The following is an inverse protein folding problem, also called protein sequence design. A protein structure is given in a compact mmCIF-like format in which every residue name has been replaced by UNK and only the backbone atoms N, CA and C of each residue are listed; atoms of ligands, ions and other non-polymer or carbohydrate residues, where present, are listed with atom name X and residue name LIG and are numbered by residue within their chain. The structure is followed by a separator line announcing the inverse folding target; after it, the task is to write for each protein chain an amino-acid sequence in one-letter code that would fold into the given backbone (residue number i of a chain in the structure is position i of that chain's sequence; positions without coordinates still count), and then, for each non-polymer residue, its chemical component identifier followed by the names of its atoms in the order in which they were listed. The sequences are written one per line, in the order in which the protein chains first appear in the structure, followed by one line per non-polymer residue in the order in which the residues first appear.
data_IF_314700696234
#
_entry.id   IF_314700696234
#
_cell.length_a   1.000
_cell.length_b   1.000
_cell.length_c   1.000
_cell.angle_alpha   90.00
_cell.angle_beta   90.00
_cell.angle_gamma   90.00
#
_symmetry.space_group_name_H-M   'P 1'
#
loop_
_entity.id
_entity.type
_entity.pdbx_description
1 polymer ?
#
# COMPACT_ATOMS: atom_id res chain seq x y z
N UNK A 1 12.00 -22.29 23.87
CA UNK A 1 12.97 -22.55 23.10
C UNK A 1 12.48 -22.19 21.88
N UNK A 2 12.70 -21.54 20.71
CA UNK A 2 11.35 -20.87 19.66
C UNK A 2 10.56 -21.89 19.02
N UNK A 3 9.70 -21.73 18.68
CA UNK A 3 8.69 -22.03 17.83
C UNK A 3 8.24 -21.06 16.39
N UNK A 4 8.11 -21.83 15.25
CA UNK A 4 7.56 -21.31 13.90
C UNK A 4 8.94 -21.11 12.90
N UNK A 5 8.99 -22.06 11.80
CA UNK A 5 8.99 -21.53 10.58
C UNK A 5 7.93 -22.37 9.82
N UNK A 6 6.90 -21.60 9.48
CA UNK A 6 5.65 -21.89 8.48
C UNK A 6 6.17 -20.91 7.01
N UNK A 7 7.29 -22.33 5.90
CA UNK A 7 7.54 -21.45 4.92
C UNK A 7 6.14 -21.60 4.31
N UNK A 8 5.79 -20.91 3.76
CA UNK A 8 4.87 -20.91 2.56
C UNK A 8 5.06 -21.68 1.62
N UNK A 9 4.14 -22.41 0.79
CA UNK A 9 4.62 -23.16 -0.43
C UNK A 9 4.99 -22.60 -1.81
N UNK A 10 6.62 -22.95 -2.31
CA UNK A 10 7.29 -22.53 -3.22
C UNK A 10 6.10 -22.51 -4.35
N UNK A 11 6.70 -21.35 -5.13
CA UNK A 11 5.64 -21.47 -6.27
C UNK A 11 6.09 -22.60 -7.73
N UNK A 12 6.93 -23.28 -7.28
CA UNK A 12 6.82 -24.46 -8.01
C UNK A 12 6.03 -25.87 -7.30
N UNK A 13 5.89 -25.89 -6.10
CA UNK A 13 4.83 -26.69 -5.43
C UNK A 13 3.45 -26.11 -5.53
N UNK A 14 3.31 -24.53 -5.56
CA UNK A 14 1.93 -24.26 -6.23
C UNK A 14 1.23 -24.53 -7.50
N UNK A 15 2.48 -24.70 -8.39
CA UNK A 15 2.26 -24.98 -9.80
C UNK A 15 1.98 -26.39 -10.05
N UNK A 16 2.96 -26.85 -9.50
CA UNK A 16 2.46 -28.84 -9.58
C UNK A 16 1.17 -29.14 -8.84
N UNK A 17 0.35 -28.19 -7.62
CA UNK A 17 -0.60 -28.65 -7.22
C UNK A 17 -1.71 -28.44 -8.38
N UNK A 18 -1.69 -27.07 -9.16
CA UNK A 18 -2.77 -26.64 -10.10
C UNK A 18 -2.83 -27.21 -11.33
N UNK A 19 -1.60 -27.87 -12.23
CA UNK A 19 -1.38 -28.63 -12.99
C UNK A 19 -2.69 -30.07 -13.13
N UNK A 20 -2.68 -30.34 -11.51
CA UNK A 20 -3.61 -31.58 -11.54
C UNK A 20 -5.25 -31.19 -12.31
N UNK A 21 -6.06 -30.48 -12.24
CA UNK A 21 -7.81 -30.72 -12.65
C UNK A 21 -8.08 -29.80 -13.15
N UNK A 22 -7.96 -28.59 -13.04
CA UNK A 22 -9.13 -27.28 -13.43
C UNK A 22 -8.18 -26.09 -14.23
N UNK A 23 -8.77 -26.33 -15.95
CA UNK A 23 -7.92 -25.01 -16.52
C UNK A 23 -8.85 -23.85 -16.45
N UNK A 24 -9.80 -24.20 -15.71
CA UNK A 24 -10.23 -22.09 -15.13
C UNK A 24 -9.60 -21.52 -14.49
N UNK A 25 -8.94 -22.67 -13.58
CA UNK A 25 -8.02 -21.68 -12.32
C UNK A 25 -6.69 -21.73 -12.87
N UNK A 26 -6.12 -22.52 -13.65
CA UNK A 26 -5.11 -21.69 -14.53
C UNK A 26 -5.00 -20.65 -14.80
N UNK A 27 -6.13 -20.10 -15.59
CA UNK A 27 -6.43 -18.98 -16.43
C UNK A 27 -6.97 -17.74 -15.21
N UNK A 28 -7.42 -18.03 -13.93
CA UNK A 28 -7.52 -17.09 -12.99
C UNK A 28 -6.46 -16.73 -12.18
N UNK A 29 -5.43 -17.73 -12.17
CA UNK A 29 -4.21 -17.43 -11.51
C UNK A 29 -3.31 -16.69 -12.68
N UNK A 30 -3.30 -17.37 -13.47
CA UNK A 30 -2.46 -16.46 -14.73
C UNK A 30 -3.05 -15.17 -14.92
N UNK A 31 -4.36 -15.26 -14.97
CA UNK A 31 -5.09 -13.50 -15.16
C UNK A 31 -4.52 -12.76 -13.80
N UNK A 32 -4.62 -13.20 -12.61
CA UNK A 32 -4.24 -12.64 -11.29
C UNK A 32 -2.87 -12.17 -11.01
N UNK A 33 -2.24 -12.89 -11.95
CA UNK A 33 -0.57 -13.07 -12.20
C UNK A 33 -0.48 -11.99 -13.14
N UNK A 34 -0.90 -12.01 -14.22
CA UNK A 34 -0.90 -10.85 -15.41
C UNK A 34 -1.41 -9.06 -14.93
N UNK A 35 -2.37 -9.17 -13.83
CA UNK A 35 -2.75 -8.37 -13.49
C UNK A 35 -2.12 -7.86 -12.00
N UNK A 36 -1.32 -8.92 -11.66
CA UNK A 36 0.01 -8.38 -10.44
C UNK A 36 1.16 -7.80 -11.39
N UNK A 37 1.25 -8.68 -12.60
CA UNK A 37 2.46 -7.92 -13.26
C UNK A 37 2.31 -6.42 -14.54
N UNK A 38 0.79 -6.27 -14.56
CA UNK A 38 0.68 -5.11 -15.24
C UNK A 38 0.55 -4.20 -14.31
N UNK A 39 0.53 -4.20 -12.76
CA UNK A 39 0.23 -3.45 -11.79
C UNK A 39 1.52 -3.12 -11.08
N UNK A 40 2.68 -3.89 -11.24
CA UNK A 40 3.72 -3.84 -11.01
C UNK A 40 4.68 -2.73 -11.38
N UNK A 41 4.47 -2.08 -12.62
CA UNK A 41 5.19 -0.93 -13.26
C UNK A 41 4.40 0.25 -13.64
N UNK A 42 3.41 0.58 -12.74
CA UNK A 42 2.81 1.77 -13.01
C UNK A 42 2.92 2.52 -11.66
N UNK A 43 3.14 3.68 -11.13
CA UNK A 43 3.35 4.57 -9.90
C UNK A 43 1.85 5.29 -10.20
N UNK A 44 1.11 5.30 -9.37
CA UNK A 44 -0.58 6.02 -9.87
C UNK A 44 -0.20 7.48 -8.63
N UNK A 45 -0.80 8.30 -9.13
CA UNK A 45 -0.60 9.82 -8.45
C UNK A 45 -2.06 9.63 -7.67
N UNK A 46 -1.43 9.84 -6.44
CA UNK A 46 -2.71 10.36 -5.34
C UNK A 46 -2.71 12.09 -4.74
N UNK A 47 -3.72 12.38 -4.09
CA UNK A 47 -4.29 13.62 -3.50
C UNK A 47 -4.63 12.57 -2.07
N UNK A 48 -4.51 13.04 -0.83
CA UNK A 48 -4.72 12.69 0.60
C UNK A 48 -6.19 13.69 0.61
N UNK A 49 -7.20 13.35 0.68
CA UNK A 49 -8.46 13.97 0.83
C UNK A 49 -8.87 13.49 2.55
N UNK A 50 -8.85 12.72 2.99
CA UNK A 50 -9.01 13.07 4.33
C UNK A 50 -7.80 12.11 5.66
N UNK A 51 -7.78 12.63 6.53
CA UNK A 51 -6.99 11.64 7.60
C UNK A 51 -7.37 11.31 9.04
N UNK A 52 -8.50 10.04 9.87
CA UNK A 52 -8.77 9.86 10.96
C UNK A 52 -8.15 8.94 11.50
N UNK A 53 -7.61 9.56 12.75
CA UNK A 53 -7.28 8.65 13.74
C UNK A 53 -7.75 8.00 14.84
N UNK A 54 -8.08 6.77 14.96
CA UNK A 54 -9.05 5.90 15.92
C UNK A 54 -8.34 5.45 17.08
N UNK A 55 -8.45 5.48 18.07
CA UNK A 55 -7.93 4.92 19.42
C UNK A 55 -8.33 3.67 18.73
N UNK A 56 -7.05 2.74 19.08
CA UNK A 56 -6.77 0.85 18.97
C UNK A 56 -6.91 0.46 20.30
N UNK A 57 -6.96 -0.40 20.88
CA UNK A 57 -6.45 -1.73 22.19
C UNK A 57 -5.06 -1.60 22.34
N UNK A 58 -4.28 -1.33 23.47
CA UNK A 58 -2.79 -1.25 23.77
C UNK A 58 -2.18 -0.04 23.39
N UNK A 59 -2.83 1.28 23.37
CA UNK A 59 -1.69 2.59 23.33
C UNK A 59 -1.12 2.76 21.62
N UNK A 60 -2.19 1.64 21.06
CA UNK A 60 -1.80 1.86 19.75
C UNK A 60 -2.86 2.91 18.98
N UNK A 61 -2.85 3.48 17.76
CA UNK A 61 -3.66 4.68 17.40
C UNK A 61 -3.78 3.80 15.69
N UNK A 62 -4.99 3.65 15.21
CA UNK A 62 -5.09 3.68 13.81
C UNK A 62 -5.46 4.93 13.13
N UNK A 63 -4.00 5.27 12.05
CA UNK A 63 -4.32 5.99 11.38
C UNK A 63 -5.02 5.81 10.20
N UNK A 64 -6.14 5.89 9.63
CA UNK A 64 -6.50 5.83 8.60
C UNK A 64 -6.59 6.94 7.06
N UNK A 65 -6.00 6.96 5.87
CA UNK A 65 -6.00 8.04 5.01
C UNK A 65 -6.94 7.31 3.80
N UNK A 66 -7.60 8.66 3.69
CA UNK A 66 -8.23 7.99 2.27
C UNK A 66 -7.77 9.10 1.34
N UNK A 67 -7.57 9.12 -0.20
CA UNK A 67 -6.85 9.57 -0.89
C UNK A 67 -7.79 9.67 -2.17
N UNK A 68 -7.60 10.14 -3.20
CA UNK A 68 -8.47 10.56 -4.18
C UNK A 68 -7.27 10.50 -5.90
N UNK A 69 -7.79 9.59 -6.68
CA UNK A 69 -6.64 9.63 -7.61
C UNK A 69 -6.56 10.84 -8.46
N UNK A 70 -5.26 10.87 -8.73
CA UNK A 70 -4.85 12.65 -10.50
C UNK A 70 -4.27 11.81 -10.94
N UNK A 71 -5.21 12.28 -11.97
CA UNK A 71 -4.62 12.18 -13.46
C UNK A 71 -5.36 11.58 -14.31
N UNK A 72 -5.38 11.83 -15.65
CA UNK A 72 -6.03 10.17 -16.63
C UNK A 72 -5.42 9.10 -16.34
N UNK A 73 -6.57 8.01 -16.38
CA UNK A 73 -5.94 6.06 -16.23
C UNK A 73 -6.37 5.72 -15.24
N UNK A 74 -6.91 6.71 -14.29
CA UNK A 74 -7.70 5.71 -12.69
C UNK A 74 -9.11 5.34 -13.14
N UNK A 75 -9.53 3.91 -12.67
CA UNK A 75 -10.84 3.88 -13.37
C UNK A 75 -11.61 3.94 -12.26
N UNK A 76 -10.97 3.43 -11.09
CA UNK A 76 -12.38 2.81 -10.44
C UNK A 76 -11.71 3.06 -8.73
N UNK A 77 -12.05 4.26 -7.65
CA UNK A 77 -11.67 3.85 -6.25
C UNK A 77 -10.97 4.91 -5.71
N UNK A 78 -11.56 5.41 -4.55
CA UNK A 78 -10.74 5.98 -3.38
C UNK A 78 -9.79 5.35 -2.75
N UNK A 79 -8.27 5.24 -2.68
CA UNK A 79 -7.35 4.20 -1.57
C UNK A 79 -7.57 4.56 -0.35
N UNK A 80 -7.71 3.67 0.25
CA UNK A 80 -7.47 3.94 2.06
C UNK A 80 -6.53 2.92 2.06
N UNK A 81 -6.14 3.71 3.13
CA UNK A 81 -4.76 3.14 3.52
C UNK A 81 -4.51 3.28 5.40
N UNK A 82 -4.14 2.36 5.91
CA UNK A 82 -4.39 1.86 7.06
C UNK A 82 -3.31 2.00 8.23
N UNK A 83 -2.56 2.52 8.89
CA UNK A 83 -1.67 2.54 9.69
C UNK A 83 -1.81 2.11 10.89
N UNK A 84 -0.55 1.71 11.53
CA UNK A 84 -0.76 1.56 12.95
C UNK A 84 0.38 2.33 13.85
N UNK A 85 -0.07 3.25 14.62
CA UNK A 85 0.89 3.82 15.47
C UNK A 85 0.97 3.55 16.76
N UNK A 86 1.76 4.25 17.29
CA UNK A 86 1.26 4.67 18.75
C UNK A 86 0.81 5.48 19.28
N UNK A 87 0.12 6.49 20.42
CA UNK A 87 -0.52 7.18 20.82
C UNK A 87 0.01 8.92 20.38
N UNK A 88 1.39 7.96 20.97
CA UNK A 88 2.44 9.17 20.95
C UNK A 88 2.82 9.86 19.78
N UNK A 89 2.41 9.35 18.42
CA UNK A 89 3.26 9.56 17.03
C UNK A 89 4.86 8.90 17.23
N UNK A 90 5.39 8.16 18.44
CA UNK A 90 7.00 8.02 18.24
C UNK A 90 7.28 6.35 18.24
N UNK A 91 6.24 5.93 17.78
CA UNK A 91 6.65 4.27 16.74
C UNK A 91 5.44 4.60 15.80
N UNK A 92 6.46 4.66 14.61
CA UNK A 92 6.22 5.07 13.34
C UNK A 92 6.61 4.02 12.48
N UNK A 93 5.81 3.08 11.48
CA UNK A 93 6.55 1.85 10.79
C UNK A 93 7.23 2.10 9.34
N UNK A 94 7.70 1.52 9.39
CA UNK A 94 8.68 2.16 7.98
C UNK A 94 7.62 2.56 6.87
N UNK A 95 6.28 1.61 6.90
CA UNK A 95 5.10 2.20 6.01
C UNK A 95 5.05 3.33 6.41
N UNK A 96 4.39 3.94 7.35
CA UNK A 96 4.28 5.13 7.78
C UNK A 96 5.11 6.01 7.56
N UNK A 97 6.64 5.95 8.11
CA UNK A 97 7.48 6.89 7.10
C UNK A 97 7.70 7.13 5.82
N UNK A 98 7.63 5.97 4.86
CA UNK A 98 7.95 5.58 3.82
C UNK A 98 6.46 6.62 3.47
N UNK A 99 5.09 6.55 3.34
CA UNK A 99 4.28 7.67 3.31
C UNK A 99 4.35 9.05 3.59
N UNK A 100 4.85 9.15 4.43
CA UNK A 100 5.05 10.60 4.86
C UNK A 100 6.28 11.05 4.05
N UNK A 101 7.19 10.57 4.04
CA UNK A 101 7.98 11.05 2.67
C UNK A 101 7.63 11.25 1.76
N UNK A 102 6.99 10.50 1.19
CA UNK A 102 6.69 10.41 -0.20
C UNK A 102 5.20 11.72 -0.64
N UNK A 103 4.90 12.07 1.07
CA UNK A 103 3.91 13.43 0.51
C UNK A 103 4.43 14.51 1.14
N UNK A 104 5.95 14.63 1.18
CA UNK A 104 7.01 15.76 1.06
C UNK A 104 6.86 15.88 3.06
N UNK A 105 6.59 15.00 3.60
CA UNK A 105 6.81 15.47 5.27
C UNK A 105 8.13 15.05 5.73
N UNK A 106 9.08 15.47 5.94
CA UNK A 106 10.27 15.33 6.39
C UNK A 106 10.82 15.26 7.84
N UNK A 107 9.70 16.21 8.79
CA UNK A 107 9.55 15.91 10.32
C UNK A 107 8.75 15.05 10.58
N UNK A 108 8.29 15.42 12.38
CA UNK A 108 7.50 14.97 12.99
C UNK A 108 6.09 15.72 12.80
N UNK A 109 5.15 15.14 11.75
CA UNK A 109 3.99 15.41 12.02
C UNK A 109 3.34 15.71 13.15
N UNK A 110 2.57 17.15 13.62
CA UNK A 110 2.01 17.29 15.41
C UNK A 110 0.37 17.17 15.16
N UNK A 111 0.06 17.92 13.36
CA UNK A 111 -1.40 17.84 13.13
C UNK A 111 -1.63 16.77 11.76
N UNK A 112 -2.53 16.26 11.59
CA UNK A 112 -3.16 15.17 10.55
C UNK A 112 -3.30 16.26 9.67
N UNK A 113 -3.93 17.77 9.43
CA UNK A 113 -4.09 18.63 8.79
C UNK A 113 -2.86 18.96 7.87
N UNK A 114 -1.47 18.76 8.41
CA UNK A 114 -0.31 18.87 7.45
C UNK A 114 -0.44 18.08 6.16
N UNK A 115 -1.22 16.52 6.35
CA UNK A 115 -0.82 15.66 5.51
C UNK A 115 -2.19 15.75 4.50
N UNK A 116 -3.24 16.26 4.77
CA UNK A 116 -4.49 16.26 4.14
C UNK A 116 -4.29 17.42 2.76
N UNK A 117 -4.74 17.19 1.83
CA UNK A 117 -4.21 17.69 0.45
C UNK A 117 -2.89 17.82 -0.32
N UNK A 118 -2.03 16.78 0.82
CA UNK A 118 -0.53 16.80 0.00
C UNK A 118 -1.03 15.09 -1.10
N UNK A 119 -0.13 15.61 -2.16
CA UNK A 119 0.12 14.87 -3.16
C UNK A 119 1.47 13.66 -2.95
N UNK A 120 1.06 12.40 -3.22
CA UNK A 120 2.43 11.13 -3.44
C UNK A 120 1.77 10.32 -4.73
N UNK A 121 3.13 9.55 -5.00
CA UNK A 121 2.94 8.03 -5.77
C UNK A 121 3.18 7.12 -5.04
N UNK A 122 2.15 6.26 -5.17
CA UNK A 122 1.65 4.91 -4.92
C UNK A 122 1.67 3.96 -5.87
N UNK A 123 2.12 2.52 -5.38
CA UNK A 123 2.11 1.45 -6.46
C UNK A 123 1.03 0.55 -6.02
N UNK A 124 0.28 -0.39 -6.21
CA UNK A 124 -1.35 -0.58 -6.70
C UNK A 124 -0.91 -1.61 -5.12
N UNK A 125 -1.95 -1.40 -3.99
CA UNK A 125 -2.13 -2.13 -2.80
C UNK A 125 -1.36 -1.68 -2.06
N UNK A 126 -0.37 -0.53 -2.55
CA UNK A 126 0.26 0.30 -0.44
C UNK A 126 0.72 -0.27 0.41
N UNK A 127 1.74 -1.69 -0.25
CA UNK A 127 1.63 -2.75 1.27
C UNK A 127 2.63 -2.74 2.20
N UNK A 128 4.00 -2.30 1.31
CA UNK A 128 5.12 -1.78 1.85
C UNK A 128 5.72 -0.66 1.66
N UNK A 129 6.96 -0.41 2.54
CA UNK A 129 7.50 0.74 2.55
C UNK A 129 7.67 1.42 1.13
N UNK A 130 8.30 0.19 0.03
CA UNK A 130 8.77 0.38 -0.96
C UNK A 130 7.63 0.78 -2.37
N UNK A 131 6.34 0.62 -2.00
CA UNK A 131 4.82 1.08 -2.49
C UNK A 131 4.82 2.19 -2.54
N UNK A 132 5.67 3.72 -1.80
CA UNK A 132 5.63 4.61 -1.53
C UNK A 132 6.64 5.83 -2.50
N UNK A 133 6.45 6.73 -2.61
CA UNK A 133 7.01 8.11 -3.35
C UNK A 133 6.48 9.06 -3.92
N UNK A 134 7.08 10.10 -4.45
CA UNK A 134 7.21 11.45 -4.46
C UNK A 134 6.41 11.22 -5.65
N UNK A 135 5.10 12.40 -5.97
CA UNK A 135 4.24 12.05 -7.12
C UNK A 135 5.11 12.10 -8.52
N UNK A 136 5.88 12.43 -8.40
CA UNK A 136 6.71 12.61 -10.08
C UNK A 136 7.48 11.34 -10.56
N UNK A 137 7.12 10.39 -9.35
CA UNK A 137 7.36 8.73 -9.84
C UNK A 137 5.79 8.30 -10.51
N UNK A 138 4.94 9.28 -10.27
CA UNK A 138 3.32 8.85 -11.43
C UNK A 138 3.69 9.62 -12.42
N UNK A 139 4.18 10.36 -12.75
CA UNK A 139 4.30 11.75 -13.75
C UNK A 139 5.67 11.13 -14.38
N UNK A 140 6.74 10.68 -14.42
CA UNK A 140 7.74 10.00 -14.94
C UNK A 140 6.85 8.76 -15.58
N UNK A 141 5.94 7.88 -15.36
CA UNK A 141 5.04 6.97 -15.90
C UNK A 141 4.56 6.70 -16.72
N UNK A 142 4.35 8.07 -17.51
CA UNK A 142 3.28 8.60 -18.37
C UNK A 142 3.86 8.78 -20.00
#
# INVERSE_FOLDING_TARGET
MSIFGVQGPSLGSVIAFTMGEHPDLVARVERSAAARMANVRGWYGWRVKSVSINEAEDNLACLTVEAEPVGPGHRDGNLTIVFLTDREGRRRSDRLDAFLRACGVAERVDDTREIVGRYFAARIGARTAGDFGPLTLALVAQ
#
